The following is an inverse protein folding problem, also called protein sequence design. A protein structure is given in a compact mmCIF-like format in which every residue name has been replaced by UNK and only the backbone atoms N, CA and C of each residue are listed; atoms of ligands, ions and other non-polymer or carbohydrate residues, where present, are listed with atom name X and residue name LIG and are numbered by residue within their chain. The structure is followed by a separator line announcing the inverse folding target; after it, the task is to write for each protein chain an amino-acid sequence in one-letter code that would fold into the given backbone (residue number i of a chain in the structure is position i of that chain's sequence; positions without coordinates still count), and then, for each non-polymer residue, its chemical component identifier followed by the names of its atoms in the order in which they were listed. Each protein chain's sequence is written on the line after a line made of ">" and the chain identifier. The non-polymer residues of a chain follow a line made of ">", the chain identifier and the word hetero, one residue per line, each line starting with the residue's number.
data_IF_139785790780
#
_entry.id   IF_139785790780
#
_cell.length_a   1.000
_cell.length_b   1.000
_cell.length_c   1.000
_cell.angle_alpha   90.00
_cell.angle_beta   90.00
_cell.angle_gamma   90.00
#
_symmetry.space_group_name_H-M   'P 1'
#
loop_
_entity.id
_entity.type
_entity.pdbx_description
1 polymer ?
#
# COMPACT_ATOMS: atom_id res chain seq x y z
N UNK A 1 -17.29 -5.14 7.67
CA UNK A 1 -15.93 -5.09 7.33
C UNK A 1 -15.57 -3.36 6.85
N UNK A 2 -14.51 -2.52 7.45
CA UNK A 2 -14.69 -1.17 6.00
C UNK A 2 -13.56 -1.85 5.42
N UNK A 3 -13.76 -0.74 4.38
CA UNK A 3 -13.30 -1.06 2.91
C UNK A 3 -11.24 -1.01 3.28
N UNK A 4 -10.52 -0.36 4.12
CA UNK A 4 -9.40 0.11 4.80
C UNK A 4 -8.62 -1.48 5.34
N UNK A 5 -9.56 -2.01 5.98
CA UNK A 5 -8.94 -3.48 6.52
C UNK A 5 -8.98 -4.59 5.73
N UNK A 6 -10.10 -4.70 4.63
CA UNK A 6 -10.32 -4.85 3.40
C UNK A 6 -8.93 -5.51 2.38
N UNK A 7 -8.32 -3.80 2.00
CA UNK A 7 -7.38 -3.65 1.29
C UNK A 7 -5.97 -3.98 1.81
N UNK A 8 -6.08 -3.89 3.46
CA UNK A 8 -4.51 -3.95 4.11
C UNK A 8 -4.77 -5.65 4.36
N UNK A 9 -5.75 -6.26 4.32
CA UNK A 9 -5.95 -7.96 4.43
C UNK A 9 -5.19 -8.56 2.42
N UNK A 10 -6.13 -7.98 1.79
CA UNK A 10 -5.43 -8.00 0.77
C UNK A 10 -4.28 -7.68 0.50
N UNK A 11 -3.47 -7.25 0.94
CA UNK A 11 -1.69 -6.34 0.78
C UNK A 11 -0.84 -7.07 1.18
N UNK A 12 -1.29 -7.78 2.69
CA UNK A 12 -0.25 -8.41 3.82
C UNK A 12 -0.49 -9.78 2.79
N UNK A 13 -1.39 -10.71 2.21
CA UNK A 13 -1.40 -11.69 1.86
C UNK A 13 -0.79 -11.67 0.35
N UNK A 14 -0.45 -10.72 -0.13
CA UNK A 14 0.49 -10.64 -1.13
C UNK A 14 1.31 -10.15 -1.11
N UNK A 15 1.84 -10.32 -0.01
CA UNK A 15 3.51 -9.77 0.61
C UNK A 15 3.48 -11.49 1.35
N UNK A 16 2.92 -11.98 1.76
CA UNK A 16 2.98 -13.26 2.19
C UNK A 16 3.26 -14.60 1.02
N UNK A 17 2.22 -14.53 0.52
CA UNK A 17 2.15 -15.79 -0.66
C UNK A 17 2.53 -15.17 -2.26
N UNK A 18 2.60 -14.03 -2.60
CA UNK A 18 3.42 -13.71 -3.78
C UNK A 18 5.24 -14.15 -3.55
N UNK A 19 5.81 -14.94 -4.15
CA UNK A 19 7.13 -15.91 -4.31
C UNK A 19 8.28 -14.63 -5.26
N UNK A 20 7.87 -13.93 -6.03
CA UNK A 20 8.36 -13.26 -6.63
C UNK A 20 7.97 -11.49 -6.44
N UNK A 21 9.35 -10.87 -6.17
CA UNK A 21 8.92 -9.42 -5.82
C UNK A 21 8.62 -8.70 -6.96
N UNK A 22 8.59 -9.15 -8.17
CA UNK A 22 7.60 -7.99 -9.01
C UNK A 22 6.40 -8.47 -9.33
N UNK A 23 5.81 -10.03 -9.01
CA UNK A 23 4.74 -9.78 -8.55
C UNK A 23 3.72 -8.97 -7.70
N UNK A 24 4.34 -9.37 -6.57
CA UNK A 24 4.14 -8.72 -4.84
C UNK A 24 4.16 -6.60 -5.73
N UNK A 25 5.24 -6.56 -6.49
CA UNK A 25 4.81 -4.69 -6.98
C UNK A 25 3.73 -4.43 -7.68
N UNK A 26 3.63 -5.32 -8.55
CA UNK A 26 2.70 -5.31 -9.78
C UNK A 26 1.34 -5.16 -9.27
N UNK A 27 0.88 -6.20 -8.19
CA UNK A 27 -0.47 -6.59 -7.83
C UNK A 27 -0.43 -5.18 -6.59
N UNK A 28 -0.05 -4.94 -5.96
CA UNK A 28 0.19 -3.79 -4.61
C UNK A 28 0.01 -2.38 -5.58
N UNK A 29 0.70 -2.26 -7.06
CA UNK A 29 0.19 -1.05 -7.47
C UNK A 29 -0.94 -1.03 -7.71
N UNK A 30 -1.68 -2.51 -8.43
CA UNK A 30 -2.97 -2.55 -8.46
C UNK A 30 -4.12 -2.33 -7.84
N UNK A 31 -3.82 -2.01 -6.84
CA UNK A 31 -5.10 -1.99 -5.41
C UNK A 31 -4.67 -0.51 -4.96
N UNK A 32 -3.75 -0.66 -4.28
CA UNK A 32 -3.51 0.94 -4.30
C UNK A 32 -3.46 2.28 -5.41
N UNK A 33 -3.30 2.28 -6.73
CA UNK A 33 -3.67 3.15 -7.68
C UNK A 33 -5.32 2.84 -8.39
N UNK A 34 -5.81 2.01 -7.75
CA UNK A 34 -7.48 1.71 -7.24
C UNK A 34 -7.90 2.95 -6.43
N UNK A 35 -7.77 2.81 -5.19
CA UNK A 35 -7.42 3.91 -4.43
C UNK A 35 -6.61 5.47 -4.09
N UNK A 36 -6.07 6.21 -5.03
CA UNK A 36 -5.17 6.97 -5.10
C UNK A 36 -6.18 8.00 -4.82
N UNK A 37 -6.96 8.15 -4.90
CA UNK A 37 -8.03 9.45 -4.93
C UNK A 37 -8.60 9.38 -3.46
N UNK A 38 -8.51 8.51 -2.84
CA UNK A 38 -8.86 8.16 -1.54
C UNK A 38 -7.61 8.50 -0.74
N UNK A 39 -7.40 9.57 -0.37
CA UNK A 39 -6.33 10.23 0.48
C UNK A 39 -6.60 9.59 1.89
N UNK A 40 -7.46 9.53 2.55
CA UNK A 40 -7.84 9.44 3.79
C UNK A 40 -7.51 7.83 3.98
N UNK A 41 -8.10 7.09 2.89
CA UNK A 41 -7.74 5.41 3.14
C UNK A 41 -6.52 4.89 2.65
N UNK A 42 -5.28 5.83 1.83
CA UNK A 42 -4.05 5.71 1.28
C UNK A 42 -3.70 6.30 3.35
N UNK A 43 -3.87 7.15 3.39
CA UNK A 43 -3.29 7.53 4.86
C UNK A 43 -3.30 6.47 5.68
N UNK A 44 -4.29 5.88 6.12
CA UNK A 44 -4.32 4.67 7.04
C UNK A 44 -3.70 4.02 6.76
N UNK A 45 -3.80 2.87 5.45
CA UNK A 45 -3.13 2.17 4.81
C UNK A 45 -1.44 2.10 4.88
N UNK A 46 -0.93 3.59 5.14
CA UNK A 46 0.47 3.79 5.32
C UNK A 46 0.73 3.54 6.41
N UNK A 47 -0.51 4.62 7.41
CA UNK A 47 0.47 4.55 8.98
C UNK A 47 0.21 2.99 9.34
N UNK A 48 -1.14 2.14 8.80
CA UNK A 48 -1.12 0.65 9.44
C UNK A 48 0.15 -0.01 9.10
N UNK A 49 0.87 -0.18 8.37
CA UNK A 49 1.65 -0.31 7.81
C UNK A 49 3.24 0.21 7.98
N UNK A 50 3.14 1.66 8.57
CA UNK A 50 5.02 2.04 8.68
C UNK A 50 5.91 0.82 9.83
N UNK A 51 6.73 1.26 9.13
CA UNK A 51 7.95 0.22 10.02
C UNK A 51 7.46 -1.37 9.77
N UNK A 52 7.20 -1.37 8.38
CA UNK A 52 7.41 -3.01 8.30
C UNK A 52 7.86 -3.22 6.32
N UNK A 53 8.12 -4.36 6.08
CA UNK A 53 8.87 -4.73 5.20
C UNK A 53 7.31 -4.25 3.86
N UNK A 54 6.10 -4.05 4.36
CA UNK A 54 5.08 -4.16 3.39
C UNK A 54 4.75 -2.20 3.25
N UNK A 55 5.27 -1.93 4.08
CA UNK A 55 5.35 -0.27 3.86
C UNK A 55 6.60 -0.05 2.65
N UNK A 56 7.83 -0.55 2.38
CA UNK A 56 8.41 -0.38 1.77
C UNK A 56 8.58 -0.96 0.49
N UNK A 57 7.75 -1.84 0.47
CA UNK A 57 7.20 -2.15 -0.94
C UNK A 57 5.90 -1.33 -1.68
N UNK A 58 4.77 -1.09 -0.38
CA UNK A 58 4.22 -0.10 -1.02
C UNK A 58 4.69 1.80 -1.72
N UNK A 59 5.37 1.92 -1.32
CA UNK A 59 6.22 3.03 -1.37
C UNK A 59 6.98 2.65 -3.11
N UNK A 60 7.36 1.69 -3.03
CA UNK A 60 8.27 0.91 -4.45
C UNK A 60 7.08 0.83 -5.15
N UNK A 61 6.21 0.66 -5.12
CA UNK A 61 5.37 0.11 -5.88
C UNK A 61 4.51 1.47 -6.44
N UNK A 62 4.23 2.24 -5.64
CA UNK A 62 3.76 3.81 -5.89
C UNK A 62 4.59 5.04 -5.47
N UNK A 63 5.69 4.95 -6.08
CA UNK A 63 6.79 6.18 -5.37
C UNK A 63 6.07 7.47 -5.29
N UNK A 64 5.27 8.10 -6.12
CA UNK A 64 4.13 9.17 -5.93
C UNK A 64 3.53 9.32 -4.52
N UNK A 65 3.34 8.54 -4.08
CA UNK A 65 2.59 8.46 -2.50
C UNK A 65 3.83 9.20 -1.36
N UNK A 66 5.15 9.01 -1.64
CA UNK A 66 5.92 10.09 -0.92
C UNK A 66 5.97 11.27 -1.06
N UNK A 67 5.28 12.00 -2.16
CA UNK A 67 5.07 13.13 -2.12
C UNK A 67 3.79 13.38 -1.55
N UNK A 68 3.08 12.80 -1.27
CA UNK A 68 1.38 12.84 -0.46
C UNK A 68 1.89 12.84 1.03
N UNK A 69 2.88 11.67 2.19
CA UNK A 69 3.39 11.99 3.30
C UNK A 69 4.14 12.89 3.09
N UNK A 70 5.27 13.79 2.69
CA UNK A 70 5.91 14.93 2.76
C UNK A 70 4.65 15.80 3.04
N UNK A 71 3.53 16.29 2.36
CA UNK A 71 2.56 17.46 1.91
C UNK A 71 1.58 17.31 3.64
N UNK A 72 1.55 16.21 4.74
CA UNK A 72 0.67 15.98 5.66
C UNK A 72 1.21 16.13 6.75
N UNK A 73 3.30 16.31 7.10
CA UNK A 73 3.67 17.41 7.68
C UNK A 73 3.74 18.65 7.42
#
# INVERSE_FOLDING_TARGET
>A
MKNDEKILEDLKIINSKAKFIGIKILMIRHIIESHIDDRKLIYKILESTKNTELYGLILTACPKLEKIIEKSN
#
